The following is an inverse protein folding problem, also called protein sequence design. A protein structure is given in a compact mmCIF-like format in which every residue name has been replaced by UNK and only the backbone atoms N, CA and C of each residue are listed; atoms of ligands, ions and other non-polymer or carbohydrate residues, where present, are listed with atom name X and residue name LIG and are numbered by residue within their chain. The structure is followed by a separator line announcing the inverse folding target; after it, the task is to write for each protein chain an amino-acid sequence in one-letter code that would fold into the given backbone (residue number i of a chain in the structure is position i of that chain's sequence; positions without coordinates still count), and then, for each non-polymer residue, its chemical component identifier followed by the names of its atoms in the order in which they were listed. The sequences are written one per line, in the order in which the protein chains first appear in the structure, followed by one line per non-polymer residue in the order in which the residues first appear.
data_IF_308132823587
#
_entry.id   IF_308132823587
#
_cell.length_a   1.000
_cell.length_b   1.000
_cell.length_c   1.000
_cell.angle_alpha   90.00
_cell.angle_beta   90.00
_cell.angle_gamma   90.00
#
_symmetry.space_group_name_H-M   'P 1'
#
loop_
_entity.id
_entity.type
_entity.pdbx_description
1 polymer ?
#
# COMPACT_ATOMS: atom_id res chain seq x y z
N UNK A 1 19.45 -41.05 -8.71
CA UNK A 1 18.69 -40.38 -7.71
C UNK A 1 16.98 -41.23 -7.61
N UNK A 2 16.74 -41.30 -6.73
CA UNK A 2 15.79 -42.03 -6.23
C UNK A 2 14.18 -41.30 -6.62
N UNK A 3 13.67 -41.63 -7.50
CA UNK A 3 12.13 -40.99 -7.63
C UNK A 3 10.95 -40.78 -6.76
N UNK A 4 11.22 -41.39 -5.71
CA UNK A 4 10.58 -41.09 -4.49
C UNK A 4 10.20 -39.53 -4.42
N UNK A 5 12.13 -39.06 -4.23
CA UNK A 5 12.57 -37.85 -3.47
C UNK A 5 11.73 -36.45 -4.31
N UNK A 6 11.91 -36.55 -5.39
CA UNK A 6 11.65 -35.70 -6.44
C UNK A 6 9.84 -35.62 -6.40
N UNK A 7 9.60 -36.06 -5.90
CA UNK A 7 7.49 -35.53 -5.47
C UNK A 7 7.61 -35.31 -4.41
N UNK A 8 8.31 -35.67 -3.18
CA UNK A 8 8.53 -34.69 -1.81
C UNK A 8 9.27 -33.22 -2.31
N UNK A 9 9.82 -33.49 -3.05
CA UNK A 9 10.75 -31.91 -3.36
C UNK A 9 9.80 -31.05 -3.67
N UNK A 10 9.08 -31.56 -4.64
CA UNK A 10 8.20 -30.42 -5.23
C UNK A 10 7.01 -30.49 -4.00
N UNK A 11 6.62 -30.84 -3.48
CA UNK A 11 5.56 -30.41 -2.76
C UNK A 11 5.84 -29.72 -1.25
N UNK A 12 6.82 -29.69 -0.71
CA UNK A 12 7.90 -28.78 -0.21
C UNK A 12 8.28 -27.36 -0.95
N UNK A 13 8.55 -27.46 -2.23
CA UNK A 13 8.79 -26.18 -2.63
C UNK A 13 7.31 -25.46 -3.09
N UNK A 14 6.33 -26.17 -2.65
CA UNK A 14 4.75 -25.71 -3.31
C UNK A 14 4.20 -25.26 -2.16
N UNK A 15 4.68 -26.19 -1.06
CA UNK A 15 4.03 -25.40 0.41
C UNK A 15 4.83 -24.11 0.57
N UNK A 16 5.86 -24.40 0.71
CA UNK A 16 6.84 -22.86 0.91
C UNK A 16 6.49 -21.86 0.31
N UNK A 17 6.29 -21.68 -0.95
CA UNK A 17 5.51 -20.96 -2.10
C UNK A 17 4.01 -20.31 -1.80
N UNK A 18 3.16 -21.52 -1.35
CA UNK A 18 2.20 -21.24 -1.20
C UNK A 18 1.80 -20.47 0.54
N UNK A 19 2.79 -20.97 1.19
CA UNK A 19 3.22 -19.89 2.57
C UNK A 19 3.65 -18.66 2.14
N UNK A 20 4.52 -18.67 1.43
CA UNK A 20 5.23 -17.01 1.20
C UNK A 20 3.81 -16.50 0.74
N UNK A 21 3.86 -16.89 -0.52
CA UNK A 21 2.57 -16.20 -1.04
C UNK A 21 1.53 -15.21 -0.14
N UNK A 22 1.23 -16.52 0.86
CA UNK A 22 0.07 -15.95 2.00
C UNK A 22 0.94 -15.23 2.81
N UNK A 23 1.48 -14.95 2.90
CA UNK A 23 2.10 -13.86 3.79
C UNK A 23 2.78 -12.59 3.09
N UNK A 24 3.04 -12.78 1.94
CA UNK A 24 3.14 -11.57 1.15
C UNK A 24 2.02 -11.16 0.68
N UNK A 25 0.84 -11.79 0.48
CA UNK A 25 -0.26 -11.19 -0.08
C UNK A 25 -1.41 -10.78 1.84
N UNK A 26 -1.00 -10.86 2.62
CA UNK A 26 -1.75 -10.54 4.20
C UNK A 26 -1.66 -9.46 3.50
N UNK A 27 -3.14 -8.63 3.16
CA UNK A 27 -3.51 -7.11 2.99
C UNK A 27 -4.44 -7.09 4.25
N UNK A 28 -4.60 -7.45 5.10
CA UNK A 28 -5.50 -7.41 6.20
C UNK A 28 -5.20 -5.57 6.73
N UNK A 29 -6.21 -4.75 7.22
CA UNK A 29 -6.12 -3.40 7.24
C UNK A 29 -5.66 -3.26 8.41
N UNK A 30 -4.95 -2.31 8.10
CA UNK A 30 -3.64 -1.88 8.97
C UNK A 30 -4.43 -0.55 9.68
N UNK A 31 -5.02 -0.38 10.53
CA UNK A 31 -5.35 0.30 11.44
C UNK A 31 -4.79 1.23 11.89
N UNK A 32 -3.46 1.57 11.49
CA UNK A 32 -2.57 2.87 11.53
C UNK A 32 -0.96 2.55 10.77
N UNK A 33 -1.61 2.88 9.59
CA UNK A 33 -0.47 3.38 8.59
C UNK A 33 -0.33 4.83 7.56
N UNK A 34 -0.18 5.45 8.82
CA UNK A 34 -0.57 7.11 8.57
C UNK A 34 0.82 7.36 7.37
N UNK A 35 1.38 6.48 6.80
CA UNK A 35 2.52 6.43 5.60
C UNK A 35 1.90 6.69 4.15
N UNK A 36 1.39 5.29 4.78
CA UNK A 36 0.51 4.76 3.45
C UNK A 36 -0.68 5.69 3.65
N UNK A 37 -1.58 6.01 4.25
CA UNK A 37 -3.22 6.42 4.43
C UNK A 37 -2.13 7.83 3.34
N UNK A 38 -1.47 8.58 4.25
CA UNK A 38 -1.00 10.44 2.76
C UNK A 38 -0.87 10.23 2.19
N UNK A 39 -0.43 9.14 1.62
CA UNK A 39 -0.27 8.80 -0.14
C UNK A 39 -1.31 8.76 -0.69
N UNK A 40 -2.37 7.66 -0.32
CA UNK A 40 -3.17 7.35 -0.72
C UNK A 40 -4.52 8.77 -0.66
N UNK A 41 -4.88 9.56 0.38
CA UNK A 41 -5.41 10.25 0.68
C UNK A 41 -4.71 11.05 -0.39
N UNK A 42 -3.57 11.82 -1.22
CA UNK A 42 -3.08 12.48 -2.20
C UNK A 42 -4.22 12.05 -3.48
N UNK A 43 -4.09 10.50 -3.46
CA UNK A 43 -4.50 10.16 -4.77
C UNK A 43 -5.87 10.33 -4.86
N UNK A 44 -6.69 9.91 -3.96
CA UNK A 44 -7.95 10.32 -3.59
C UNK A 44 -8.02 12.06 -4.07
N UNK A 45 -6.99 12.85 -3.38
CA UNK A 45 -7.71 14.26 -3.63
C UNK A 45 -7.26 14.49 -5.33
N UNK A 46 -6.47 13.72 -5.85
CA UNK A 46 -6.16 14.36 -6.97
C UNK A 46 -6.91 14.09 -8.07
N UNK A 47 -7.45 12.28 -7.90
CA UNK A 47 -8.39 11.54 -8.77
C UNK A 47 -9.94 12.11 -8.54
N UNK A 48 -10.51 12.55 -7.21
CA UNK A 48 -11.90 12.82 -7.09
C UNK A 48 -12.35 13.98 -7.37
N UNK A 49 -10.75 15.08 -6.32
CA UNK A 49 -11.72 16.07 -6.21
C UNK A 49 -10.33 17.48 -7.36
N UNK A 50 -9.72 16.84 -7.62
CA UNK A 50 -8.61 17.46 -8.71
C UNK A 50 -7.81 18.57 -7.96
N UNK A 51 -7.51 17.93 -6.59
CA UNK A 51 -6.54 19.19 -5.65
C UNK A 51 -5.53 18.02 -5.32
N UNK A 52 -4.32 18.68 -4.40
CA UNK A 52 -3.47 18.14 -3.67
C UNK A 52 -3.95 18.19 -2.63
N UNK A 53 -4.97 19.10 -1.99
CA UNK A 53 -5.08 19.45 -0.44
C UNK A 53 -6.19 18.47 -0.51
N UNK A 54 -5.33 17.19 0.71
CA UNK A 54 -5.88 16.20 1.33
C UNK A 54 -7.06 16.41 2.47
N UNK A 55 -7.85 17.57 2.38
CA UNK A 55 -8.61 18.69 3.89
C UNK A 55 -9.61 17.24 4.08
N UNK A 56 -10.47 16.71 3.20
CA UNK A 56 -11.43 16.29 3.10
C UNK A 56 -10.94 14.74 3.72
N UNK A 57 -10.05 14.14 3.38
CA UNK A 57 -9.12 13.16 4.30
C UNK A 57 -8.27 12.62 4.66
N UNK A 58 -7.73 14.27 5.75
CA UNK A 58 -6.97 14.08 6.81
C UNK A 58 -6.81 13.30 7.77
N UNK A 59 -8.38 13.03 8.40
CA UNK A 59 -8.60 12.49 9.08
C UNK A 59 -8.02 10.82 9.24
N UNK A 60 -7.59 10.49 8.29
CA UNK A 60 -7.13 8.76 7.46
C UNK A 60 -5.52 8.78 8.50
N UNK A 61 -4.85 9.96 8.62
CA UNK A 61 -3.71 9.65 8.88
C UNK A 61 -3.23 10.98 10.24
N UNK A 62 -2.03 10.56 10.56
CA UNK A 62 -1.38 11.81 10.91
C UNK A 62 -0.47 11.71 10.64
N UNK A 63 -0.02 11.59 9.28
CA UNK A 63 0.95 12.46 8.57
C UNK A 63 0.59 13.25 7.59
N UNK A 64 1.03 14.51 7.70
CA UNK A 64 0.71 15.74 7.06
C UNK A 64 1.36 16.54 7.10
N UNK A 65 1.63 17.58 6.03
CA UNK A 65 2.04 18.68 6.04
C UNK A 65 0.87 19.44 6.05
N UNK A 66 0.94 21.00 7.40
CA UNK A 66 -0.72 21.85 6.93
C UNK A 66 0.61 23.16 6.79
N UNK A 67 -0.22 23.47 5.39
CA UNK A 67 0.27 25.22 5.27
C UNK A 67 -1.16 25.87 4.95
N UNK A 68 -0.85 26.68 6.00
CA UNK A 68 -2.08 27.70 5.74
C UNK A 68 -3.53 26.82 6.34
N UNK A 69 -4.74 27.02 6.20
CA UNK A 69 -5.53 25.76 6.47
C UNK A 69 -6.08 24.71 5.76
N UNK A 70 -4.78 24.09 4.66
CA UNK A 70 -4.71 22.90 3.87
C UNK A 70 -3.82 22.16 4.78
N UNK A 71 -3.93 20.86 4.37
CA UNK A 71 -3.51 19.63 4.54
C UNK A 71 -2.55 18.96 3.10
N UNK A 72 -1.89 18.75 3.26
CA UNK A 72 -0.97 18.22 2.15
C UNK A 72 -0.37 16.74 2.55
N UNK A 73 -0.23 15.44 2.10
CA UNK A 73 0.65 14.29 2.05
C UNK A 73 2.41 15.24 2.54
N UNK A 74 2.75 14.96 3.23
CA UNK A 74 4.32 14.64 3.35
C UNK A 74 5.50 13.88 3.05
N UNK A 75 4.50 13.10 2.24
CA UNK A 75 5.59 11.79 1.79
C UNK A 75 5.93 12.34 0.24
N UNK A 76 6.46 12.00 -0.31
CA UNK A 76 7.54 12.20 -1.64
C UNK A 76 6.34 11.42 -2.71
N UNK A 77 5.81 12.27 -3.59
CA UNK A 77 4.91 12.10 -4.47
C UNK A 77 5.29 11.06 -5.39
N UNK A 78 6.08 10.45 -5.43
CA UNK A 78 6.37 8.77 -6.55
C UNK A 78 5.33 8.28 -6.60
N UNK A 79 5.31 7.36 -5.57
CA UNK A 79 4.28 6.35 -5.02
C UNK A 79 2.67 7.04 -5.54
N UNK A 80 2.28 7.86 -5.29
CA UNK A 80 0.87 8.55 -5.17
C UNK A 80 0.36 8.55 -6.66
N UNK A 81 1.82 9.10 -7.39
CA UNK A 81 1.66 9.74 -9.05
C UNK A 81 1.34 8.36 -9.52
N UNK A 82 1.88 7.45 -9.28
CA UNK A 82 2.03 6.35 -9.86
C UNK A 82 0.27 5.45 -9.47
N UNK A 83 -0.36 5.98 -9.06
CA UNK A 83 -1.75 5.60 -8.52
C UNK A 83 -2.57 6.18 -9.21
N UNK A 84 -2.49 7.50 -9.89
CA UNK A 84 -3.13 8.61 -10.66
C UNK A 84 -3.26 8.39 -11.99
N UNK A 85 -4.37 7.44 -12.60
CA UNK A 85 -4.65 7.70 -13.82
C UNK A 85 -4.23 8.77 -14.85
N UNK A 86 -3.86 8.62 -15.93
CA UNK A 86 -3.14 9.10 -17.07
C UNK A 86 -4.69 9.93 -17.97
#
# INVERSE_FOLDING_TARGET
MNPGNIKTDRIHALGIFLLLLLCYTYIFPRWADPNQNSRLNMVFAVVEDGTFQIDRYVSNTVDYAKVGEHYYSDKAPGVALLGIPV
#
